data_IF_715682307024
#
_entry.id   IF_715682307024
#
_cell.length_a   1.000
_cell.length_b   1.000
_cell.length_c   1.000
_cell.angle_alpha   90.00
_cell.angle_beta   90.00
_cell.angle_gamma   90.00
#
_symmetry.space_group_name_H-M   'P 1'
#
loop_
_entity.id
_entity.type
_entity.pdbx_description
1 polymer ?
#
# COMPACT_ATOMS: atom_id res chain seq x y z
N UNK A 1 -14.76 -3.21 0.99
CA UNK A 1 -14.32 -4.73 -0.02
C UNK A 1 -13.43 -4.67 -0.18
N UNK A 2 -11.98 -5.39 -0.10
CA UNK A 2 -10.58 -5.32 -0.55
C UNK A 2 -10.48 -4.92 -2.26
N UNK A 3 -10.23 -4.35 -2.86
CA UNK A 3 -9.31 -4.16 -4.34
C UNK A 3 -8.05 -4.45 -4.34
N UNK A 4 -7.68 -4.70 -5.75
CA UNK A 4 -5.82 -3.92 -5.81
C UNK A 4 -6.21 -4.04 -7.32
N UNK A 5 -4.94 -3.29 -7.85
CA UNK A 5 -4.71 -3.24 -9.76
C UNK A 5 -4.47 -4.91 -10.09
N UNK A 6 -4.81 -4.58 -11.56
CA UNK A 6 -4.40 -5.71 -12.42
C UNK A 6 -3.68 -5.56 -12.83
N UNK A 7 -1.93 -5.76 -12.68
CA UNK A 7 -0.61 -5.98 -13.03
C UNK A 7 -0.54 -5.90 -14.90
N UNK A 8 -1.67 -6.64 -15.38
CA UNK A 8 -1.41 -6.09 -17.03
C UNK A 8 -2.13 -5.54 -17.58
N UNK A 9 -3.71 -4.94 -17.16
CA UNK A 9 -4.28 -4.07 -17.51
C UNK A 9 -4.31 -2.45 -17.26
N UNK A 10 -3.88 -2.45 -15.31
CA UNK A 10 -4.17 -1.53 -14.29
C UNK A 10 -5.61 -1.43 -13.97
N UNK A 11 -6.17 -2.21 -14.66
CA UNK A 11 -7.91 -2.20 -14.15
C UNK A 11 -7.94 -2.74 -12.90
N UNK A 12 -9.50 -1.96 -11.75
CA UNK A 12 -9.45 -2.28 -10.64
C UNK A 12 -10.22 -3.64 -10.35
N UNK A 13 -9.64 -4.39 -9.57
CA UNK A 13 -10.17 -5.71 -9.29
C UNK A 13 -10.82 -6.11 -7.94
N UNK A 14 -11.73 -6.88 -7.82
CA UNK A 14 -11.82 -7.57 -6.36
C UNK A 14 -10.56 -8.34 -5.55
N UNK A 15 -9.89 -8.20 -5.00
CA UNK A 15 -8.89 -8.88 -4.40
C UNK A 15 -9.84 -9.65 -2.73
N UNK A 16 -8.63 -10.54 -2.41
CA UNK A 16 -8.93 -11.18 -0.59
C UNK A 16 -7.74 -10.92 -0.46
N UNK A 17 -7.33 -10.86 1.11
CA UNK A 17 -6.27 -10.79 1.66
C UNK A 17 -6.15 -12.27 1.99
N UNK A 18 -4.83 -13.24 1.67
CA UNK A 18 -4.80 -14.54 1.93
C UNK A 18 -3.65 -15.11 2.96
N UNK A 19 -3.50 -15.93 4.18
CA UNK A 19 -2.27 -16.29 4.22
C UNK A 19 -2.42 -17.42 3.72
N UNK A 20 -0.56 -17.52 4.02
CA UNK A 20 -0.27 -19.32 3.39
C UNK A 20 1.36 -18.60 3.95
N UNK A 21 1.32 -19.89 4.89
CA UNK A 21 2.84 -20.08 5.43
C UNK A 21 3.18 -19.19 6.60
N UNK A 22 2.41 -17.84 7.19
CA UNK A 22 2.84 -17.07 8.11
C UNK A 22 2.94 -15.94 6.91
N UNK A 23 2.51 -15.82 5.88
CA UNK A 23 3.14 -14.93 4.38
C UNK A 23 1.65 -13.96 3.94
N UNK A 24 1.58 -12.89 3.94
CA UNK A 24 0.01 -12.71 3.62
C UNK A 24 0.55 -12.36 1.66
N UNK A 25 -0.56 -12.60 1.28
CA UNK A 25 -0.83 -12.69 -0.42
C UNK A 25 -1.67 -11.69 -0.49
N UNK A 26 -2.73 -11.29 -1.94
CA UNK A 26 -3.61 -10.87 -1.99
C UNK A 26 -4.07 -11.54 -3.79
N UNK A 27 -5.29 -12.26 -3.70
CA UNK A 27 -5.84 -12.99 -4.16
C UNK A 27 -6.45 -12.28 -5.15
N UNK A 28 -6.92 -11.77 -6.12
CA UNK A 28 -7.61 -11.32 -7.26
C UNK A 28 -7.74 -12.46 -8.49
N UNK A 29 -8.95 -11.79 -8.80
CA UNK A 29 -9.61 -11.99 -10.36
C UNK A 29 -9.74 -10.98 -11.22
N UNK A 30 -9.08 -10.81 -12.28
CA UNK A 30 -9.08 -9.86 -13.78
C UNK A 30 -10.33 -11.17 -14.50
N UNK A 31 -11.35 -10.16 -15.37
CA UNK A 31 -11.96 -10.48 -16.05
C UNK A 31 -11.33 -10.83 -17.24
N UNK A 32 -10.03 -10.02 -17.23
CA UNK A 32 -9.21 -10.22 -18.89
C UNK A 32 -8.24 -10.85 -18.83
N UNK A 33 -7.53 -10.57 -17.42
CA UNK A 33 -5.93 -12.07 -17.05
C UNK A 33 -6.31 -12.79 -16.72
N UNK A 34 -6.96 -13.12 -15.94
CA UNK A 34 -7.45 -14.36 -14.73
C UNK A 34 -6.67 -13.80 -13.37
N UNK A 35 -7.00 -15.16 -12.72
CA UNK A 35 -6.34 -15.01 -11.32
C UNK A 35 -5.30 -15.30 -10.68
N UNK A 36 -4.67 -14.53 -9.79
CA UNK A 36 -3.26 -14.28 -9.36
C UNK A 36 -3.41 -14.08 -8.18
N UNK A 37 -2.24 -14.61 -7.37
CA UNK A 37 -1.62 -13.97 -5.96
C UNK A 37 -0.50 -13.47 -5.99
N UNK A 38 -0.42 -11.86 -5.44
CA UNK A 38 0.46 -11.28 -5.30
C UNK A 38 0.90 -11.04 -3.98
N UNK A 39 2.30 -11.77 -3.47
CA UNK A 39 3.38 -11.99 -2.27
C UNK A 39 3.11 -9.59 -1.92
N UNK A 40 2.84 -10.01 -0.38
CA UNK A 40 2.56 -8.36 0.09
C UNK A 40 3.61 -8.61 1.26
N UNK A 41 3.50 -9.52 2.17
CA UNK A 41 3.96 -9.96 3.47
C UNK A 41 4.57 -10.60 3.76
N UNK A 42 5.80 -10.78 4.47
CA UNK A 42 6.51 -11.56 4.89
C UNK A 42 6.41 -12.38 6.05
N UNK A 43 5.65 -11.62 7.05
CA UNK A 43 5.16 -12.14 8.10
C UNK A 43 3.45 -11.59 8.48
N UNK A 44 2.95 -12.35 8.29
CA UNK A 44 1.19 -12.55 9.16
C UNK A 44 1.22 -11.43 10.64
N UNK A 45 2.15 -11.13 11.42
CA UNK A 45 2.16 -10.54 12.63
C UNK A 45 2.61 -9.51 12.32
N UNK A 46 2.99 -9.10 11.26
CA UNK A 46 3.53 -7.85 11.07
C UNK A 46 2.87 -6.54 10.13
N UNK A 47 1.78 -7.80 9.24
CA UNK A 47 0.87 -7.23 8.36
C UNK A 47 0.26 -6.18 8.73
N UNK A 48 -0.49 -6.49 10.13
CA UNK A 48 -1.61 -5.71 10.66
C UNK A 48 -0.82 -5.11 11.79
N UNK A 49 0.55 -4.23 12.26
CA UNK A 49 1.04 -3.80 13.68
C UNK A 49 0.54 -2.45 13.59
N UNK A 50 -0.15 -1.88 13.94
CA UNK A 50 -0.22 -0.41 14.63
C UNK A 50 -0.03 0.05 15.74
N UNK A 51 1.22 -0.46 16.36
CA UNK A 51 1.36 -0.20 17.80
C UNK A 51 2.14 1.42 17.22
N UNK A 52 2.95 1.99 16.40
CA UNK A 52 3.47 3.10 16.07
C UNK A 52 2.81 3.84 15.19
N UNK A 53 1.21 3.62 14.95
CA UNK A 53 0.56 3.89 13.90
C UNK A 53 -0.08 5.08 14.26
N UNK A 54 0.07 6.55 14.16
CA UNK A 54 -0.38 8.09 14.64
C UNK A 54 -1.19 8.29 13.50
N UNK A 55 -2.53 9.31 14.17
CA UNK A 55 -3.48 9.80 13.67
C UNK A 55 -3.07 10.42 12.73
N UNK A 56 -3.46 9.91 11.19
CA UNK A 56 -3.55 10.78 10.03
C UNK A 56 -3.38 12.26 9.85
N UNK A 57 -2.92 13.03 9.35
CA UNK A 57 -2.65 14.28 9.49
C UNK A 57 -3.20 14.72 7.66
N UNK A 58 -4.22 15.00 7.28
CA UNK A 58 -4.33 15.57 5.90
C UNK A 58 -3.41 16.52 5.38
N UNK A 59 -3.50 16.62 4.33
CA UNK A 59 -2.52 17.31 3.58
C UNK A 59 -3.22 18.97 3.61
N UNK A 60 -2.37 19.93 3.59
CA UNK A 60 -3.11 21.36 3.48
C UNK A 60 -3.61 21.85 2.34
N UNK A 61 -3.03 21.46 1.32
CA UNK A 61 -2.86 21.69 -0.24
C UNK A 61 -3.11 20.13 -1.37
N UNK A 62 -4.11 20.02 -1.59
CA UNK A 62 -4.01 19.16 -2.48
C UNK A 62 -3.44 19.58 -3.70
N UNK A 63 -3.06 18.59 -4.72
CA UNK A 63 -1.93 18.65 -5.83
C UNK A 63 -2.46 18.07 -7.11
N UNK A 64 -3.81 17.34 -6.81
CA UNK A 64 -4.63 16.75 -8.00
C UNK A 64 -5.87 17.38 -8.15
N UNK A 65 -6.30 17.80 -9.21
CA UNK A 65 -8.06 17.96 -9.69
C UNK A 65 -8.57 16.99 -9.62
N UNK A 66 -9.96 16.94 -8.89
CA UNK A 66 -10.90 16.26 -9.08
C UNK A 66 -11.58 15.74 -10.05
N UNK A 67 -11.38 14.57 -10.76
CA UNK A 67 -12.64 14.53 -11.87
C UNK A 67 -13.37 13.50 -11.87
N UNK A 68 -14.11 13.23 -10.35
CA UNK A 68 -14.61 12.31 -9.79
C UNK A 68 -14.85 10.76 -9.61
N UNK A 69 -13.78 10.57 -10.41
CA UNK A 69 -13.57 8.70 -10.52
C UNK A 69 -13.00 8.25 -9.08
N UNK A 70 -12.59 9.13 -8.39
CA UNK A 70 -11.72 8.50 -6.93
C UNK A 70 -10.33 7.65 -7.62
N UNK A 71 -10.14 7.26 -6.18
CA UNK A 71 -8.96 6.51 -5.54
C UNK A 71 -9.11 5.04 -6.29
N UNK A 72 -8.34 4.24 -7.31
CA UNK A 72 -6.90 5.01 -7.21
C UNK A 72 -6.58 5.90 -8.64
N UNK A 73 -7.86 6.33 -9.42
CA UNK A 73 -7.48 6.85 -10.97
C UNK A 73 -7.16 8.70 -10.54
N UNK A 74 -7.78 8.66 -9.30
CA UNK A 74 -6.84 10.47 -9.09
C UNK A 74 -6.11 10.17 -8.13
N UNK A 75 -4.81 9.79 -8.13
CA UNK A 75 -3.94 9.17 -6.75
C UNK A 75 -2.56 10.12 -7.10
N UNK A 76 -2.32 10.95 -6.23
CA UNK A 76 -1.62 11.87 -5.31
C UNK A 76 -1.40 12.25 -4.00
N UNK A 77 -1.72 13.68 -4.12
CA UNK A 77 -1.98 14.77 -2.86
C UNK A 77 -3.67 14.51 -3.05
N UNK A 78 -4.32 13.80 -3.59
CA UNK A 78 -5.94 13.98 -3.45
C UNK A 78 -6.93 14.06 -2.39
N UNK A 79 -7.99 14.52 -2.42
CA UNK A 79 -8.96 15.04 -1.65
C UNK A 79 -9.31 13.36 -0.45
N UNK A 80 -9.23 12.23 -1.08
CA UNK A 80 -9.36 11.29 -0.25
C UNK A 80 -7.79 10.68 0.59
N UNK A 81 -6.36 11.89 0.43
CA UNK A 81 -5.52 11.58 1.03
C UNK A 81 -5.30 11.62 2.23
N UNK A 82 -5.33 10.56 3.10
CA UNK A 82 -5.04 10.90 4.37
C UNK A 82 -4.05 10.73 5.78
N UNK A 83 -3.00 11.29 4.94
CA UNK A 83 -1.74 11.63 5.07
C UNK A 83 -1.10 12.84 4.47
N UNK A 84 -0.23 13.89 5.37
CA UNK A 84 0.70 14.42 4.69
C UNK A 84 1.93 13.99 3.93
N UNK A 85 2.24 14.58 3.05
CA UNK A 85 3.86 14.20 2.87
C UNK A 85 4.69 13.79 3.78
N UNK A 86 5.15 13.12 4.08
CA UNK A 86 6.60 12.63 5.02
C UNK A 86 7.57 11.99 3.92
N UNK A 87 8.67 12.73 4.62
CA UNK A 87 10.20 12.13 3.66
C UNK A 87 10.80 11.48 5.10
N UNK A 88 10.93 10.09 4.47
CA UNK A 88 11.90 9.38 5.49
C UNK A 88 13.11 9.20 4.51
N UNK A 89 14.32 9.47 5.66
CA UNK A 89 15.26 9.53 5.06
C UNK A 89 16.47 8.17 5.65
N UNK A 90 16.56 7.19 5.12
CA UNK A 90 17.40 6.26 5.63
C UNK A 90 18.89 6.20 4.81
N UNK A 91 19.59 6.15 5.68
CA UNK A 91 20.97 6.01 4.58
C UNK A 91 21.67 4.83 5.04
N UNK A 92 21.91 3.87 4.07
CA UNK A 92 22.38 2.07 3.83
C UNK A 92 24.06 2.94 3.51
N UNK A 93 24.76 2.52 4.81
CA UNK A 93 25.95 1.71 4.39
C UNK A 93 26.80 0.50 4.25
N UNK A 94 28.01 0.29 3.77
CA UNK A 94 28.47 -1.21 3.56
C UNK A 94 28.60 -1.74 5.36
N UNK A 95 28.35 -0.66 6.49
CA UNK A 95 28.23 -1.11 7.65
C UNK A 95 26.84 -1.53 8.25
N UNK A 96 25.53 -1.53 7.34
CA UNK A 96 24.63 -1.57 7.81
C UNK A 96 24.36 -2.84 8.15
N UNK A 97 23.97 -3.64 9.57
CA UNK A 97 23.62 -4.18 9.54
C UNK A 97 21.61 -4.53 10.40
N UNK A 98 21.03 -3.23 10.06
CA UNK A 98 19.50 -3.20 10.97
C UNK A 98 19.60 -3.23 12.05
N UNK A 99 20.52 -3.03 12.89
CA UNK A 99 20.16 -3.36 14.07
C UNK A 99 20.46 -1.97 14.89
N UNK A 100 20.36 -1.11 14.19
CA UNK A 100 20.54 0.56 14.33
C UNK A 100 19.10 0.76 15.82
N UNK A 101 19.23 1.46 16.91
CA UNK A 101 17.93 1.76 17.32
C UNK A 101 16.89 2.76 16.81
N UNK A 102 17.38 3.42 15.89
CA UNK A 102 16.55 4.27 14.86
C UNK A 102 15.96 3.43 13.70
N UNK A 103 16.17 2.23 13.28
CA UNK A 103 16.21 0.98 12.14
C UNK A 103 14.61 0.03 12.99
#
# INVERSE_FOLDING_TARGET
>A
MTQSLCPECLELVPAKIIERDGRVYFRKHCPTHGSREDFVCGDVHSFDRLEFSVPGKVPRQVGVTATGKGCPYECGLCTEHEQHTCVGLVEITGSCNLSCPMC
#
